data_IF_064620888314
#
_entry.id   IF_064620888314
#
_cell.length_a   1.000
_cell.length_b   1.000
_cell.length_c   1.000
_cell.angle_alpha   90.00
_cell.angle_beta   90.00
_cell.angle_gamma   90.00
#
_symmetry.space_group_name_H-M   'P 1'
#
loop_
_entity.id
_entity.type
_entity.pdbx_description
1 polymer ?
#
# COMPACT_ATOMS: atom_id res chain seq x y z
N UNK A 1 -3.91 11.30 -21.47
CA UNK A 1 -4.66 10.05 -20.67
C UNK A 1 -5.90 9.85 -21.32
N UNK A 2 -6.25 8.49 -21.58
CA UNK A 2 -7.45 7.97 -22.31
C UNK A 2 -8.89 9.21 -22.34
N UNK A 3 -9.48 9.38 -23.15
CA UNK A 3 -10.99 10.44 -22.54
C UNK A 3 -12.09 9.45 -22.05
N UNK A 4 -12.05 8.30 -22.35
CA UNK A 4 -12.94 7.16 -21.55
C UNK A 4 -12.11 7.96 -19.97
N UNK A 5 -10.81 8.06 -19.48
CA UNK A 5 -10.59 7.59 -18.25
C UNK A 5 -11.06 9.14 -17.69
N UNK A 6 -11.24 10.21 -18.73
CA UNK A 6 -11.53 11.44 -17.97
C UNK A 6 -12.67 11.76 -17.63
N UNK A 7 -13.64 10.98 -18.80
CA UNK A 7 -15.15 10.86 -18.53
C UNK A 7 -15.81 9.95 -17.42
N UNK A 8 -15.15 8.57 -16.83
CA UNK A 8 -15.20 8.46 -16.03
C UNK A 8 -15.23 9.30 -14.23
N UNK A 9 -13.51 9.98 -14.58
CA UNK A 9 -13.67 10.79 -13.40
C UNK A 9 -14.89 12.07 -13.44
N UNK A 10 -15.41 12.38 -14.13
CA UNK A 10 -15.88 13.47 -14.67
C UNK A 10 -17.61 13.02 -14.05
N UNK A 11 -18.07 11.74 -14.79
CA UNK A 11 -19.09 10.61 -14.09
C UNK A 11 -18.87 10.84 -12.13
N UNK A 12 -18.04 10.50 -12.24
CA UNK A 12 -17.81 9.81 -10.49
C UNK A 12 -17.61 11.08 -9.87
N UNK A 13 -16.94 12.00 -9.77
CA UNK A 13 -17.24 13.63 -9.22
C UNK A 13 -18.65 14.16 -8.98
N UNK A 14 -19.32 14.26 -10.20
CA UNK A 14 -20.45 14.65 -10.24
C UNK A 14 -21.55 13.71 -9.40
N UNK A 15 -21.38 12.14 -9.43
CA UNK A 15 -21.97 11.04 -8.90
C UNK A 15 -21.73 11.08 -7.02
N UNK A 16 -20.55 12.38 -6.87
CA UNK A 16 -20.14 12.16 -5.35
C UNK A 16 -20.76 13.28 -4.49
N UNK A 17 -20.18 14.12 -5.34
CA UNK A 17 -20.07 16.01 -5.14
C UNK A 17 -20.95 16.49 -5.56
N UNK A 18 -21.76 16.20 -6.68
CA UNK A 18 -22.68 16.94 -7.73
C UNK A 18 -22.04 17.59 -8.31
N UNK A 19 -20.93 17.99 -8.89
CA UNK A 19 -20.12 18.91 -9.61
C UNK A 19 -18.30 18.11 -10.07
N UNK A 20 -18.11 18.37 -11.09
CA UNK A 20 -16.27 18.52 -11.13
C UNK A 20 -16.42 19.60 -11.27
N UNK A 21 -15.06 19.71 -9.96
CA UNK A 21 -14.25 20.69 -9.74
C UNK A 21 -12.93 20.87 -10.80
N UNK A 22 -13.02 20.53 -11.74
CA UNK A 22 -11.93 20.82 -13.13
C UNK A 22 -10.57 20.22 -12.79
N UNK A 23 -10.26 20.10 -11.68
CA UNK A 23 -8.78 19.61 -11.26
C UNK A 23 -8.47 17.89 -11.94
N UNK A 24 -7.02 18.61 -11.91
CA UNK A 24 -6.61 17.10 -12.51
C UNK A 24 -6.88 15.97 -11.64
N UNK A 25 -7.01 14.85 -12.36
CA UNK A 25 -7.29 13.19 -11.94
C UNK A 25 -6.11 13.21 -11.13
N UNK A 26 -6.44 12.44 -9.62
CA UNK A 26 -5.24 11.84 -8.40
C UNK A 26 -5.38 10.57 -8.54
N UNK A 27 -4.25 10.36 -8.76
CA UNK A 27 -4.46 8.50 -8.68
C UNK A 27 -3.95 8.26 -7.23
N UNK A 28 -3.81 6.98 -6.88
CA UNK A 28 -3.08 6.52 -5.69
C UNK A 28 -2.80 4.79 -6.04
N UNK A 29 -1.70 4.98 -6.05
CA UNK A 29 -0.69 4.06 -6.41
C UNK A 29 -0.31 2.84 -5.56
N UNK A 30 -0.60 2.07 -4.92
CA UNK A 30 -0.40 1.35 -4.47
C UNK A 30 0.58 -0.27 -4.31
N UNK A 31 1.63 0.49 -4.06
CA UNK A 31 3.02 -0.50 -4.75
C UNK A 31 2.70 -2.26 -4.03
N UNK A 32 3.67 -3.11 -4.82
CA UNK A 32 3.77 -4.35 -4.62
C UNK A 32 4.71 -5.11 -3.02
N UNK A 33 5.10 -6.41 -2.45
CA UNK A 33 5.89 -6.58 -1.16
C UNK A 33 5.19 -7.25 -0.52
N UNK A 34 3.94 -8.15 -1.38
CA UNK A 34 3.17 -9.31 -0.36
C UNK A 34 2.71 -8.57 0.79
N UNK A 35 2.38 -9.62 2.04
CA UNK A 35 1.35 -9.01 2.87
C UNK A 35 1.82 -7.68 3.66
N UNK A 36 3.18 -7.56 3.42
CA UNK A 36 4.21 -6.19 4.49
C UNK A 36 2.92 -5.13 4.00
N UNK A 37 3.02 -5.20 2.42
CA UNK A 37 2.66 -4.16 1.51
C UNK A 37 1.37 -3.71 1.66
N UNK A 38 0.74 -4.91 1.93
CA UNK A 38 -0.91 -4.59 2.01
C UNK A 38 -1.35 -4.17 3.29
N UNK A 39 -0.61 -4.41 4.67
CA UNK A 39 -0.56 -4.04 5.15
C UNK A 39 0.03 -2.55 5.77
N UNK A 40 0.95 -2.00 5.32
CA UNK A 40 0.94 -0.67 4.80
C UNK A 40 -0.31 -0.07 4.28
N UNK A 41 -0.47 0.16 3.59
CA UNK A 41 -1.29 0.24 2.59
C UNK A 41 -2.80 0.13 2.75
N UNK A 42 -3.25 -0.95 4.16
CA UNK A 42 -4.27 -0.57 4.80
C UNK A 42 -4.09 0.46 5.80
N UNK A 43 -3.03 0.58 6.04
CA UNK A 43 -2.83 2.04 7.50
C UNK A 43 -2.92 3.23 6.67
N UNK A 44 -2.02 3.11 4.99
CA UNK A 44 -2.40 3.97 4.86
C UNK A 44 -3.62 4.95 4.15
N UNK A 45 -4.80 4.16 3.58
CA UNK A 45 -6.00 4.18 3.53
C UNK A 45 -6.80 4.76 4.47
N UNK A 46 -6.36 3.70 5.41
CA UNK A 46 -7.06 4.17 6.74
C UNK A 46 -7.06 5.49 7.25
N UNK A 47 -5.50 5.87 6.97
CA UNK A 47 -5.44 7.92 7.19
C UNK A 47 -5.85 8.43 6.39
N UNK A 48 -5.76 7.93 5.05
CA UNK A 48 -6.25 8.86 4.22
C UNK A 48 -7.60 9.19 4.34
N UNK A 49 -8.98 8.19 5.15
CA UNK A 49 -9.99 7.98 5.05
C UNK A 49 -10.22 8.57 6.45
N UNK A 50 -9.65 8.74 7.56
CA UNK A 50 -10.03 9.55 8.41
C UNK A 50 -9.78 10.98 8.41
N UNK A 51 -8.76 11.53 7.76
CA UNK A 51 -8.60 13.16 7.19
C UNK A 51 -9.76 12.90 6.13
N UNK A 52 -10.37 12.38 5.70
CA UNK A 52 -11.28 12.80 4.41
C UNK A 52 -10.90 12.79 3.17
N UNK A 53 -9.63 12.21 3.03
CA UNK A 53 -8.34 12.81 1.71
C UNK A 53 -9.02 11.66 0.50
N UNK A 54 -9.38 10.09 0.99
CA UNK A 54 -9.51 9.27 0.65
C UNK A 54 -10.60 9.15 -0.43
N UNK A 55 -11.46 9.69 -0.65
CA UNK A 55 -12.38 10.06 -1.58
C UNK A 55 -12.30 11.22 -2.37
N UNK A 56 -10.95 12.23 -2.31
CA UNK A 56 -10.18 13.32 -3.49
C UNK A 56 -9.65 12.05 -4.58
N UNK A 57 -8.93 11.01 -4.47
CA UNK A 57 -8.51 10.55 -5.58
C UNK A 57 -9.39 9.99 -6.28
N UNK A 58 -9.11 9.76 -7.63
CA UNK A 58 -10.47 9.62 -8.89
C UNK A 58 -9.64 8.49 -9.29
N UNK A 59 -8.48 8.02 -9.58
CA UNK A 59 -8.10 6.43 -9.90
C UNK A 59 -6.93 6.30 -8.97
N UNK A 60 -7.22 4.44 -8.41
CA UNK A 60 -6.60 3.27 -7.77
C UNK A 60 -5.53 2.44 -8.72
N UNK A 61 -4.51 2.38 -8.67
CA UNK A 61 -3.51 1.56 -9.43
C UNK A 61 -2.85 0.51 -8.56
N UNK A 62 -3.19 -1.02 -8.70
CA UNK A 62 -2.15 -1.90 -7.88
C UNK A 62 -1.38 -2.92 -8.38
N UNK A 63 -0.36 -2.97 -7.62
CA UNK A 63 0.64 -4.39 -8.10
C UNK A 63 0.74 -5.25 -6.65
N UNK A 64 0.73 -6.72 -7.08
CA UNK A 64 0.87 -7.99 -6.13
C UNK A 64 0.62 -7.42 -4.67
N UNK A 65 1.40 -7.51 -3.68
CA UNK A 65 0.57 -6.79 -2.27
C UNK A 65 -0.39 -5.48 -2.09
N UNK A 66 -0.28 -4.58 -2.76
CA UNK A 66 -1.18 -3.59 -3.11
C UNK A 66 -2.58 -3.55 -3.90
N UNK A 67 -2.39 -5.09 -4.28
CA UNK A 67 -3.70 -5.47 -5.08
C UNK A 67 -4.77 -6.58 -4.00
N UNK A 68 -4.24 -6.74 -2.82
CA UNK A 68 -5.89 -7.00 -1.70
C UNK A 68 -6.12 -5.74 -1.28
N UNK A 69 -5.51 -4.82 -0.88
CA UNK A 69 -6.40 -3.70 -0.83
C UNK A 69 -6.76 -2.93 -1.49
N UNK A 70 -6.32 -2.95 -3.28
CA UNK A 70 -7.00 -2.41 -4.20
C UNK A 70 -8.53 -3.26 -4.29
N UNK A 71 -8.23 -4.10 -4.58
CA UNK A 71 -9.83 -5.08 -4.81
C UNK A 71 -10.40 -5.03 -3.39
N UNK A 72 -10.25 -5.07 -2.02
CA UNK A 72 -10.99 -5.09 -1.16
C UNK A 72 -11.53 -3.30 -1.47
N UNK A 73 -11.48 -2.23 -2.11
CA UNK A 73 -11.85 -1.11 -2.15
C UNK A 73 -12.88 -0.77 -3.48
N UNK A 74 -11.70 -2.03 -4.70
CA UNK A 74 -13.05 -2.16 -4.98
C UNK A 74 -14.61 -2.71 -5.46
N UNK A 75 -14.11 -3.82 -4.24
CA UNK A 75 -15.43 -4.56 -3.71
C UNK A 75 -16.54 -3.55 -2.95
N UNK A 76 -15.95 -2.95 -1.94
CA UNK A 76 -16.51 -2.19 -1.16
C UNK A 76 -17.55 -0.78 -1.98
N UNK A 77 -16.50 -0.32 -2.67
CA UNK A 77 -16.82 0.93 -3.84
C UNK A 77 -18.04 0.51 -5.11
N UNK A 78 -17.88 -0.84 -4.88
CA UNK A 78 -18.77 -1.06 -6.04
C UNK A 78 -20.50 -1.83 -5.98
N UNK A 79 -19.94 -1.93 -4.80
CA UNK A 79 -21.56 -2.56 -3.69
C UNK A 79 -22.62 -1.15 -3.17
N UNK A 80 -21.91 0.26 -3.49
CA UNK A 80 -22.20 1.75 -3.13
C UNK A 80 -23.16 2.25 -4.18
N UNK A 81 -24.51 2.14 -4.15
CA UNK A 81 -25.38 2.92 -4.97
C UNK A 81 -25.56 4.23 -4.50
N UNK A 82 -25.39 5.10 -3.51
CA UNK A 82 -25.49 6.46 -3.31
C UNK A 82 -24.31 7.19 -2.79
N UNK A 83 -24.20 7.98 -3.14
CA UNK A 83 -23.13 9.31 -2.51
C UNK A 83 -23.03 8.91 -1.00
N UNK A 84 -23.99 8.55 -0.14
CA UNK A 84 -24.01 8.78 1.31
C UNK A 84 -23.02 7.37 1.48
N UNK A 85 -23.71 6.34 0.73
CA UNK A 85 -23.05 4.83 1.41
C UNK A 85 -21.66 4.86 0.82
N UNK A 86 -21.18 5.53 -0.58
CA UNK A 86 -19.72 6.27 -0.94
C UNK A 86 -18.89 6.46 0.37
N UNK A 87 -19.39 7.37 0.98
CA UNK A 87 -19.16 8.26 2.08
C UNK A 87 -19.29 7.43 3.63
N UNK A 88 -19.94 6.43 4.05
CA UNK A 88 -20.42 5.37 4.67
C UNK A 88 -19.11 4.48 4.48
N UNK A 89 -19.00 4.05 3.58
CA UNK A 89 -17.55 3.30 3.42
C UNK A 89 -16.18 3.94 3.71
N UNK A 90 -16.14 5.31 3.19
CA UNK A 90 -15.15 6.04 3.52
C UNK A 90 -14.96 5.65 5.12
N UNK A 91 -15.99 6.13 6.13
CA UNK A 91 -15.90 6.13 7.51
C UNK A 91 -16.16 4.68 8.18
N UNK A 92 -16.25 4.02 7.38
CA UNK A 92 -16.08 2.38 8.36
C UNK A 92 -14.47 2.16 7.94
N UNK A 93 -13.85 2.53 6.74
CA UNK A 93 -12.42 1.99 6.70
C UNK A 93 -11.88 2.77 7.30
N UNK A 94 -12.32 4.12 7.68
CA UNK A 94 -11.48 4.82 9.15
C UNK A 94 -11.17 4.57 10.57
N UNK A 95 -12.38 3.75 10.60
CA UNK A 95 -12.25 2.82 11.73
C UNK A 95 -11.98 1.41 11.81
N UNK A 96 -11.41 1.09 10.69
CA UNK A 96 -11.49 -0.29 10.13
C UNK A 96 -10.21 -0.86 11.24
N UNK A 97 -9.70 -0.65 12.61
CA UNK A 97 -9.11 -0.96 13.68
C UNK A 97 -9.96 -1.25 14.53
N UNK A 98 -11.28 -0.96 14.72
CA UNK A 98 -12.38 -1.51 15.66
C UNK A 98 -12.62 -2.88 15.43
N UNK A 99 -12.33 -3.18 13.74
CA UNK A 99 -12.85 -4.82 12.93
C UNK A 99 -11.59 -5.43 13.97
N UNK A 100 -12.00 -6.28 14.90
CA UNK A 100 -10.84 -7.18 15.16
C UNK A 100 -9.65 -7.86 14.11
N UNK A 101 -10.41 -7.69 13.03
CA UNK A 101 -9.48 -7.91 11.92
C UNK A 101 -7.85 -7.13 11.62
N UNK A 102 -8.24 -5.73 11.76
CA UNK A 102 -7.32 -4.59 11.67
C UNK A 102 -6.18 -4.93 12.65
N UNK A 103 -6.14 -5.40 14.56
CA UNK A 103 -5.54 -5.95 15.08
C UNK A 103 -4.14 -7.51 14.75
N UNK A 104 -5.72 -8.29 13.83
CA UNK A 104 -4.89 -9.78 13.28
C UNK A 104 -3.70 -9.30 12.15
N UNK A 105 -3.78 -8.34 11.51
CA UNK A 105 -3.46 -7.83 10.17
C UNK A 105 -2.07 -7.67 10.93
N UNK A 106 -1.92 -6.46 11.81
CA UNK A 106 -1.03 -5.45 12.07
C UNK A 106 -0.11 -7.01 12.66
N UNK A 107 -0.57 -8.00 13.57
CA UNK A 107 0.20 -9.00 14.91
C UNK A 107 1.19 -10.01 13.75
N UNK A 108 0.13 -10.08 12.54
CA UNK A 108 0.42 -11.09 11.78
C UNK A 108 1.18 -10.66 10.48
N UNK A 109 1.51 -9.24 9.93
CA UNK A 109 2.33 -8.69 9.09
C UNK A 109 4.30 -8.74 9.45
N UNK A 110 4.08 -9.36 10.65
CA UNK A 110 5.92 -9.11 11.23
C UNK A 110 7.08 -10.16 10.88
N UNK A 111 7.12 -9.81 9.51
CA UNK A 111 7.88 -10.89 8.96
C UNK A 111 9.78 -10.64 9.03
N UNK A 112 10.12 -9.46 9.33
CA UNK A 112 11.28 -9.31 9.07
C UNK A 112 12.10 -9.83 10.43
N UNK A 113 11.42 -9.96 11.72
CA UNK A 113 12.02 -10.84 12.85
C UNK A 113 10.47 -11.32 13.40
N UNK A 114 10.31 -12.45 13.21
CA UNK A 114 8.84 -13.39 13.98
C UNK A 114 9.53 -13.75 15.11
N UNK A 115 10.29 -14.03 15.21
CA UNK A 115 10.84 -14.92 16.49
C UNK A 115 11.75 -13.88 17.32
N UNK A 116 11.86 -12.98 17.31
CA UNK A 116 12.82 -11.86 17.81
C UNK A 116 14.18 -12.03 17.80
N UNK A 117 14.94 -11.96 18.94
CA UNK A 117 16.10 -11.70 18.91
C UNK A 117 17.32 -12.87 17.72
N UNK A 118 16.37 -13.98 17.76
CA UNK A 118 17.08 -15.07 16.94
C UNK A 118 16.96 -15.16 15.57
N UNK A 119 16.11 -14.19 15.11
CA UNK A 119 15.74 -13.57 13.82
C UNK A 119 16.51 -12.48 13.27
N UNK A 120 17.31 -11.28 14.38
CA UNK A 120 17.92 -10.28 14.29
C UNK A 120 19.23 -10.59 14.30
N UNK A 121 20.06 -11.84 14.87
CA UNK A 121 21.19 -12.29 15.23
C UNK A 121 21.17 -13.26 14.09
N UNK A 122 20.32 -14.06 13.42
CA UNK A 122 20.43 -14.26 11.69
C UNK A 122 20.81 -13.44 10.78
N UNK A 123 19.94 -12.03 11.07
CA UNK A 123 19.41 -11.21 9.83
C UNK A 123 21.06 -10.22 9.60
N UNK A 124 21.40 -9.84 11.02
CA UNK A 124 23.09 -9.84 11.43
C UNK A 124 24.30 -10.66 10.82
N UNK A 125 23.94 -11.90 10.97
CA UNK A 125 25.34 -12.86 10.61
C UNK A 125 25.47 -13.21 9.54
N UNK A 126 23.68 -12.73 8.58
CA UNK A 126 23.79 -12.75 6.91
C UNK A 126 24.43 -11.31 6.36
N UNK A 127 24.24 -10.67 7.35
CA UNK A 127 24.40 -9.56 6.52
C UNK A 127 26.73 -9.44 6.93
N UNK A 128 26.87 -9.67 8.02
CA UNK A 128 28.22 -9.78 8.49
C UNK A 128 29.04 -11.23 7.07
N UNK A 129 28.40 -11.84 6.75
CA UNK A 129 29.08 -13.22 5.61
C UNK A 129 29.29 -12.31 4.78
N UNK A 130 27.94 -12.04 4.08
CA UNK A 130 27.89 -10.71 2.99
C UNK A 130 28.83 -9.79 2.78
N UNK A 131 28.33 -9.18 3.74
CA UNK A 131 30.27 -8.05 4.02
C UNK A 131 31.65 -8.73 3.76
N UNK A 132 31.86 -9.27 4.62
CA UNK A 132 33.32 -9.98 4.77
C UNK A 132 33.62 -10.63 3.43
N UNK A 133 32.12 -11.45 2.83
CA UNK A 133 32.32 -12.12 1.38
C UNK A 133 32.97 -10.98 0.42
N UNK A 134 31.98 -9.73 0.39
CA UNK A 134 32.77 -8.83 -0.87
C UNK A 134 33.94 -8.08 -0.41
N UNK A 135 34.49 -8.09 0.80
CA UNK A 135 35.65 -8.00 0.89
C UNK A 135 36.81 -8.27 0.50
N UNK A 136 36.53 -10.09 0.97
CA UNK A 136 37.58 -10.87 0.55
C UNK A 136 37.03 -10.80 -0.81
N UNK A 137 36.38 -11.16 -1.81
CA UNK A 137 36.33 -11.10 -3.43
C UNK A 137 37.18 -9.65 -3.57
N UNK A 138 36.85 -8.76 -3.31
CA UNK A 138 37.27 -7.18 -3.32
C UNK A 138 38.99 -7.19 -3.38
N UNK A 139 39.29 -7.96 -2.24
CA UNK A 139 40.88 -8.38 -1.96
C UNK A 139 41.44 -9.17 -2.78
N UNK A 140 40.57 -10.17 -3.03
CA UNK A 140 41.07 -11.02 -4.15
C UNK A 140 41.45 -10.31 -5.78
N UNK A 141 40.41 -9.91 -6.12
CA UNK A 141 40.53 -9.41 -7.32
C UNK A 141 41.38 -7.74 -7.51
N UNK A 142 41.42 -7.20 -6.24
CA UNK A 142 42.79 -6.49 -6.60
C UNK A 142 43.94 -7.05 -6.47
N UNK A 143 44.35 -8.26 -5.97
CA UNK A 143 45.75 -8.72 -5.54
C UNK A 143 46.30 -9.66 -7.14
N UNK A 144 45.49 -9.68 -7.96
CA UNK A 144 44.99 -10.54 -9.30
C UNK A 144 45.44 -9.40 -10.25
N UNK A 145 44.71 -8.12 -9.90
CA UNK A 145 45.18 -7.06 -10.69
C UNK A 145 46.26 -6.38 -10.72
N UNK A 146 47.08 -7.05 -9.48
CA UNK A 146 48.30 -6.79 -8.76
C UNK A 146 48.86 -5.50 -8.21
N UNK A 147 47.87 -4.72 -7.68
CA UNK A 147 47.72 -3.85 -6.78
C UNK A 147 47.87 -3.72 -5.43
#
# INVERSE_FOLDING_TARGET
>A
MDDTILQLVEQRRVALDGADDGRRPWGLALSGGGIRSATFCLGLVKALARNGQLLRFDLVSTVSGGGYIGSALGRLFSDAKSSAEVRAVQAGLANVDEIRFGWWLRSNGRYLIPGGLRDTLFAVSLYLRNLLGTHIELAIAVALIGL
#
